data_IF_088386211012
#
_entry.id   IF_088386211012
#
_cell.length_a   1.000
_cell.length_b   1.000
_cell.length_c   1.000
_cell.angle_alpha   90.00
_cell.angle_beta   90.00
_cell.angle_gamma   90.00
#
_symmetry.space_group_name_H-M   'P 1'
#
loop_
_entity.id
_entity.type
_entity.pdbx_description
1 polymer ?
#
# COMPACT_ATOMS: atom_id res chain seq x y z
N UNK A 1 20.94 1.32 -1.84
CA UNK A 1 21.77 1.27 -1.25
C UNK A 1 21.21 2.20 0.18
N UNK A 2 21.72 1.34 1.41
CA UNK A 2 21.03 2.21 2.62
C UNK A 2 21.52 3.57 3.06
N UNK A 3 20.47 4.23 3.00
CA UNK A 3 21.11 5.74 3.41
C UNK A 3 21.10 5.90 4.91
N UNK A 4 21.33 5.05 5.63
CA UNK A 4 21.67 4.50 6.87
C UNK A 4 23.23 3.82 7.60
N UNK A 5 23.99 4.74 8.16
CA UNK A 5 25.48 4.17 8.16
C UNK A 5 25.36 3.31 9.41
N UNK A 6 24.47 3.37 10.40
CA UNK A 6 24.16 2.40 11.61
C UNK A 6 24.26 1.36 11.47
N UNK A 7 24.53 0.33 12.99
CA UNK A 7 24.56 -1.01 12.66
C UNK A 7 23.00 -1.25 12.05
N UNK A 8 23.15 -2.78 11.61
CA UNK A 8 22.05 -3.74 10.88
C UNK A 8 20.88 -3.03 11.56
N UNK A 9 20.64 -3.47 12.77
CA UNK A 9 19.61 -3.45 13.13
C UNK A 9 19.12 -1.32 13.36
N UNK A 10 19.74 -0.84 14.34
CA UNK A 10 19.49 0.37 13.95
C UNK A 10 19.51 1.00 12.67
N UNK A 11 19.60 0.60 11.36
CA UNK A 11 19.30 1.17 10.06
C UNK A 11 18.25 0.65 9.50
N UNK A 12 17.70 -1.15 9.95
CA UNK A 12 16.89 -0.99 9.70
C UNK A 12 15.47 -0.70 10.31
N UNK A 13 15.33 -0.14 11.29
CA UNK A 13 14.49 0.59 12.58
C UNK A 13 14.19 1.65 12.03
N UNK A 14 15.41 2.53 12.05
CA UNK A 14 15.21 3.94 11.24
C UNK A 14 14.20 3.79 10.03
N UNK A 15 15.14 3.19 9.11
CA UNK A 15 14.01 2.74 7.67
C UNK A 15 12.77 2.42 7.68
N UNK A 16 12.59 1.76 8.36
CA UNK A 16 10.84 1.12 8.65
C UNK A 16 10.03 2.47 9.28
N UNK A 17 10.82 3.65 10.06
CA UNK A 17 10.48 4.55 10.99
C UNK A 17 10.25 5.84 9.91
N UNK A 18 11.28 5.80 8.90
CA UNK A 18 11.70 7.23 7.80
C UNK A 18 11.89 7.04 7.13
N UNK A 19 11.81 5.49 6.17
CA UNK A 19 11.82 5.66 4.87
C UNK A 19 13.74 5.77 3.74
N UNK A 20 13.47 6.20 3.10
CA UNK A 20 15.02 6.63 2.39
C UNK A 20 15.36 7.78 1.62
N UNK A 21 14.16 8.96 2.48
CA UNK A 21 14.21 9.87 1.58
C UNK A 21 15.77 10.70 1.87
N UNK A 22 16.67 11.34 0.62
CA UNK A 22 18.09 11.59 0.84
C UNK A 22 17.84 12.92 1.58
N UNK A 23 16.82 13.85 1.68
CA UNK A 23 16.73 15.24 3.01
C UNK A 23 16.58 14.91 4.47
N UNK A 24 16.18 13.24 4.74
CA UNK A 24 16.63 13.73 6.00
C UNK A 24 17.90 13.32 6.65
N UNK A 25 18.75 12.99 6.18
CA UNK A 25 19.82 12.89 6.43
C UNK A 25 20.41 14.22 6.54
N UNK A 26 20.08 15.37 6.41
CA UNK A 26 19.98 16.93 6.97
C UNK A 26 19.22 17.31 8.14
N UNK A 27 18.14 16.31 8.60
CA UNK A 27 17.25 16.60 9.99
C UNK A 27 18.05 16.01 10.97
N UNK A 28 18.40 16.59 12.20
CA UNK A 28 18.42 16.12 13.14
C UNK A 28 17.73 15.74 14.36
N UNK A 29 17.30 14.45 14.44
CA UNK A 29 16.18 14.32 15.60
C UNK A 29 15.07 14.02 14.86
N UNK A 30 14.41 13.06 15.56
CA UNK A 30 13.32 12.69 15.24
C UNK A 30 12.06 13.52 14.92
N UNK A 31 11.79 14.35 15.51
CA UNK A 31 10.94 15.51 15.59
C UNK A 31 11.29 16.35 14.59
N UNK A 32 12.66 16.65 14.09
CA UNK A 32 12.45 17.34 13.10
C UNK A 32 12.29 16.02 11.70
N UNK A 33 12.79 14.83 11.56
CA UNK A 33 12.41 14.06 10.07
C UNK A 33 10.94 13.83 10.21
N UNK A 34 10.45 13.95 11.54
CA UNK A 34 8.90 13.68 11.24
C UNK A 34 8.13 15.12 10.83
N UNK A 35 8.01 16.14 11.16
CA UNK A 35 8.44 17.39 10.81
C UNK A 35 8.48 17.77 9.19
N UNK A 36 9.71 17.18 8.90
CA UNK A 36 10.02 17.29 7.18
C UNK A 36 8.42 16.34 6.11
N UNK A 37 9.02 15.28 6.84
CA UNK A 37 7.91 14.51 6.29
C UNK A 37 6.46 14.63 6.26
N UNK A 38 5.92 15.32 7.33
CA UNK A 38 4.43 16.00 7.21
C UNK A 38 4.64 16.93 6.48
N UNK A 39 5.46 17.94 6.41
CA UNK A 39 5.57 19.40 5.30
C UNK A 39 5.54 17.91 3.92
N UNK A 40 6.69 17.64 3.92
CA UNK A 40 6.41 17.02 2.40
C UNK A 40 5.25 16.87 1.73
N UNK A 41 4.56 15.83 2.68
CA UNK A 41 3.43 14.97 2.26
C UNK A 41 2.45 16.16 1.80
N UNK A 42 2.17 17.34 2.99
CA UNK A 42 0.96 18.09 3.20
C UNK A 42 1.47 19.10 1.85
N UNK A 43 2.72 19.71 1.75
CA UNK A 43 2.94 21.01 0.41
C UNK A 43 3.28 20.33 -0.47
N UNK A 44 3.37 19.51 -0.66
CA UNK A 44 4.38 18.61 -2.33
C UNK A 44 3.31 17.87 -3.00
N UNK A 45 2.45 16.74 -1.96
CA UNK A 45 1.64 15.62 -2.41
C UNK A 45 0.55 16.35 -2.18
N UNK A 46 -0.11 16.43 -0.88
CA UNK A 46 -1.77 16.63 -1.06
C UNK A 46 -2.11 18.05 -2.06
N UNK A 47 -1.00 18.78 -2.03
CA UNK A 47 -1.60 20.09 -2.66
C UNK A 47 -1.28 20.03 -4.22
N UNK A 48 -0.29 19.34 -4.71
CA UNK A 48 -0.31 18.81 -6.10
C UNK A 48 -1.21 18.17 -6.60
N UNK A 49 -1.83 17.22 -5.80
CA UNK A 49 -2.85 15.89 -6.13
C UNK A 49 -4.12 17.09 -6.20
N UNK A 50 -4.12 17.72 -5.42
CA UNK A 50 -5.92 18.73 -5.02
C UNK A 50 -5.56 19.70 -6.34
N UNK A 51 -4.49 20.55 -6.20
CA UNK A 51 -4.97 21.64 -7.84
C UNK A 51 -4.82 20.95 -9.07
N UNK A 52 -4.21 19.89 -8.96
CA UNK A 52 -3.89 19.30 -10.64
C UNK A 52 -5.19 18.47 -10.81
N UNK A 53 -6.24 18.04 -9.61
CA UNK A 53 -7.03 17.08 -10.42
C UNK A 53 -8.63 18.09 -9.54
N UNK A 54 -8.44 19.37 -9.24
CA UNK A 54 -9.64 20.14 -8.28
C UNK A 54 -10.32 19.58 -7.59
N UNK A 55 -9.79 19.17 -7.27
CA UNK A 55 -10.74 17.84 -5.75
C UNK A 55 -11.10 19.17 -4.74
N UNK A 56 -12.26 18.90 -4.80
CA UNK A 56 -13.28 19.61 -4.01
C UNK A 56 -13.54 19.10 -2.77
N UNK A 57 -13.53 17.70 -2.30
CA UNK A 57 -13.85 16.90 -1.57
C UNK A 57 -12.67 16.39 -0.75
N UNK A 58 -11.58 17.41 0.16
CA UNK A 58 -10.46 16.91 0.37
C UNK A 58 -10.73 16.22 2.03
N UNK A 59 -11.23 16.29 2.46
CA UNK A 59 -11.50 15.77 3.81
C UNK A 59 -11.70 14.19 3.65
N UNK A 60 -12.80 13.43 2.45
CA UNK A 60 -12.87 12.10 2.17
C UNK A 60 -11.55 11.91 1.48
N UNK A 61 -10.80 12.64 0.37
CA UNK A 61 -9.76 12.70 -0.02
C UNK A 61 -8.46 11.92 1.03
N UNK A 62 -8.29 12.67 2.35
CA UNK A 62 -7.51 12.46 3.40
C UNK A 62 -8.31 11.33 4.16
N UNK A 63 -9.39 10.86 4.61
CA UNK A 63 -9.82 10.19 5.03
C UNK A 63 -9.31 8.74 4.08
N UNK A 64 -10.01 8.52 3.22
CA UNK A 64 -9.16 7.58 1.80
C UNK A 64 -7.92 6.86 2.24
N UNK A 65 -7.19 8.59 2.07
CA UNK A 65 -5.38 8.46 1.96
C UNK A 65 -5.48 7.37 3.53
N UNK A 66 -5.87 7.74 4.70
CA UNK A 66 -5.50 7.02 5.96
C UNK A 66 -5.91 6.03 6.26
N UNK A 67 -7.23 5.55 5.58
CA UNK A 67 -7.64 4.42 4.90
C UNK A 67 -6.83 3.13 4.65
N UNK A 68 -6.14 3.77 3.26
CA UNK A 68 -5.47 2.89 2.76
C UNK A 68 -4.03 2.83 3.31
N UNK A 69 -3.45 3.95 4.01
CA UNK A 69 -1.88 3.88 4.92
C UNK A 69 -2.36 2.45 5.80
N UNK A 70 -3.35 2.82 6.61
CA UNK A 70 -3.83 2.12 7.70
C UNK A 70 -3.69 0.38 7.47
N UNK A 71 -4.24 0.18 6.49
CA UNK A 71 -4.30 -1.04 5.68
C UNK A 71 -4.00 -1.52 4.09
N UNK A 72 -2.44 -1.47 4.43
CA UNK A 72 -1.53 -1.78 3.30
C UNK A 72 -1.78 -3.19 2.79
N UNK A 73 -1.94 -4.18 3.44
CA UNK A 73 -1.97 -5.48 3.19
C UNK A 73 -3.15 -6.35 2.52
N UNK A 74 -4.04 -5.20 2.48
CA UNK A 74 -5.75 -5.29 2.42
C UNK A 74 -6.00 -4.99 1.35
N UNK A 75 -7.05 -6.41 0.67
CA UNK A 75 -7.57 -5.98 -1.12
C UNK A 75 -8.30 -4.71 -0.80
N UNK A 76 -8.26 -3.96 -1.83
CA UNK A 76 -8.78 -2.63 -2.06
C UNK A 76 -10.17 -2.69 -3.01
N UNK A 77 -11.30 -1.99 -2.84
CA UNK A 77 -12.50 -2.46 -3.52
C UNK A 77 -13.09 -1.05 -3.61
N UNK A 78 -13.33 -0.13 -4.48
CA UNK A 78 -14.06 1.17 -4.42
C UNK A 78 -15.20 1.39 -4.75
N UNK A 79 -15.62 0.29 -4.70
CA UNK A 79 -17.22 0.25 -4.00
C UNK A 79 -17.41 -0.32 -2.41
N UNK A 80 -16.66 -1.13 -2.18
CA UNK A 80 -16.40 -1.50 -0.70
C UNK A 80 -16.08 -0.34 0.55
N UNK A 81 -15.00 0.43 -0.12
CA UNK A 81 -14.64 2.16 0.31
C UNK A 81 -15.55 2.74 0.53
N UNK A 82 -16.23 2.84 -0.25
CA UNK A 82 -17.54 3.66 -0.56
C UNK A 82 -18.88 4.05 0.59
N UNK A 83 -18.84 2.26 0.59
CA UNK A 83 -20.01 1.66 1.23
C UNK A 83 -19.40 2.23 2.67
N UNK A 84 -18.14 1.64 2.69
CA UNK A 84 -17.61 2.05 4.76
C UNK A 84 -17.99 3.53 4.65
N UNK A 85 -17.81 4.09 3.93
CA UNK A 85 -17.61 5.97 4.49
C UNK A 85 -19.00 6.41 4.81
N UNK A 86 -19.61 5.63 3.50
CA UNK A 86 -21.47 5.94 3.95
C UNK A 86 -21.85 5.41 5.44
N UNK A 87 -21.31 4.44 5.90
CA UNK A 87 -21.53 3.87 6.80
C UNK A 87 -20.98 4.11 8.24
N UNK A 88 -19.76 4.59 8.24
CA UNK A 88 -18.87 5.18 9.30
C UNK A 88 -18.55 6.30 9.58
N UNK A 89 -18.73 6.97 8.08
CA UNK A 89 -18.02 8.81 8.51
C UNK A 89 -19.34 9.51 7.94
N UNK A 90 -20.48 9.58 8.44
CA UNK A 90 -21.38 10.32 7.94
C UNK A 90 -21.53 11.04 6.51
N UNK A 91 -20.53 10.47 5.99
CA UNK A 91 -19.90 11.46 4.64
C UNK A 91 -21.06 10.71 3.43
N UNK A 92 -22.48 11.56 3.49
CA UNK A 92 -23.43 10.47 2.93
C UNK A 92 -23.15 10.36 1.06
N UNK A 93 -21.92 11.21 0.42
CA UNK A 93 -22.50 11.15 -1.06
C UNK A 93 -21.11 11.08 -1.73
N UNK A 94 -19.74 10.20 -1.16
CA UNK A 94 -19.29 9.18 -1.74
C UNK A 94 -19.48 8.49 -2.71
N UNK A 95 -19.34 8.38 -4.13
CA UNK A 95 -19.53 7.86 -5.36
C UNK A 95 -18.03 6.38 -5.76
N UNK A 96 -18.51 5.11 -5.78
CA UNK A 96 -17.49 4.48 -5.93
C UNK A 96 -16.39 5.33 -7.33
N UNK A 97 -17.32 5.62 -7.90
CA UNK A 97 -16.46 6.69 -9.36
C UNK A 97 -15.41 7.64 -8.53
N UNK A 98 -16.05 8.45 -7.57
CA UNK A 98 -15.00 9.60 -6.47
C UNK A 98 -14.30 8.52 -6.18
N UNK A 99 -14.18 7.30 -5.25
CA UNK A 99 -13.15 6.62 -4.69
C UNK A 99 -12.49 6.36 -5.70
N UNK A 100 -12.69 5.83 -6.83
CA UNK A 100 -12.06 5.23 -7.83
C UNK A 100 -11.20 6.27 -8.38
N UNK A 101 -11.73 7.86 -8.61
CA UNK A 101 -11.01 8.55 -9.20
C UNK A 101 -9.69 8.68 -8.43
N UNK A 102 -10.02 9.26 -7.02
CA UNK A 102 -9.57 9.24 -5.67
C UNK A 102 -7.74 8.33 -5.87
N UNK A 103 -8.21 7.42 -6.13
CA UNK A 103 -7.12 6.08 -6.31
C UNK A 103 -6.15 6.28 -7.15
N UNK A 104 -6.69 6.52 -8.44
CA UNK A 104 -6.08 7.18 -9.91
C UNK A 104 -5.41 8.02 -9.65
N UNK A 105 -5.46 9.33 -8.79
CA UNK A 105 -4.81 10.60 -8.88
C UNK A 105 -4.00 9.83 -7.81
N UNK A 106 -3.97 9.26 -6.75
CA UNK A 106 -2.89 9.10 -5.85
C UNK A 106 -1.53 8.49 -6.77
N UNK A 107 -2.33 6.91 -7.83
CA UNK A 107 -1.37 6.90 -8.49
C UNK A 107 -0.98 7.43 -9.53
N UNK A 108 -1.41 8.99 -10.05
CA UNK A 108 -0.44 9.44 -10.86
C UNK A 108 0.33 10.31 -10.17
N UNK A 109 0.28 10.42 -8.89
CA UNK A 109 1.06 11.22 -8.27
C UNK A 109 2.10 10.19 -7.36
N UNK A 110 2.50 9.44 -7.70
CA UNK A 110 3.55 8.11 -7.73
C UNK A 110 3.07 7.90 -5.89
N UNK A 111 2.07 8.14 -5.25
CA UNK A 111 2.21 7.91 -3.99
C UNK A 111 1.69 6.63 -3.43
N UNK A 112 0.65 5.94 -4.14
CA UNK A 112 0.56 4.43 -4.46
C UNK A 112 0.93 3.68 -5.60
N UNK A 113 0.87 2.69 -5.85
CA UNK A 113 1.08 1.81 -6.91
C UNK A 113 -0.02 0.36 -6.83
N UNK A 114 -0.43 0.15 -7.67
CA UNK A 114 -1.80 -1.11 -7.70
C UNK A 114 -1.02 -1.95 -8.22
N UNK A 115 -1.39 -3.05 -7.00
CA UNK A 115 -0.97 -5.06 -7.63
C UNK A 115 -1.94 -5.17 -7.87
N UNK A 116 -2.45 -5.73 -9.39
CA UNK A 116 -3.34 -6.62 -9.53
C UNK A 116 -3.33 -8.17 -9.47
N UNK A 117 -4.25 -8.97 -9.10
CA UNK A 117 -4.19 -10.04 -8.62
C UNK A 117 -4.47 -11.08 -9.82
N UNK A 118 -3.47 -11.87 -10.18
CA UNK A 118 -3.27 -13.24 -10.64
C UNK A 118 -4.10 -14.39 -10.31
N UNK A 119 -4.81 -15.21 -10.55
CA UNK A 119 -5.33 -16.66 -10.51
C UNK A 119 -4.25 -17.64 -10.98
N UNK A 120 -3.05 -17.79 -10.17
CA UNK A 120 -2.07 -18.85 -10.48
C UNK A 120 -2.42 -20.08 -11.43
N UNK A 121 -3.73 -20.79 -11.08
CA UNK A 121 -4.11 -22.18 -11.58
C UNK A 121 -4.70 -21.78 -12.69
N UNK A 122 -6.02 -20.59 -12.65
CA UNK A 122 -6.33 -20.54 -14.57
C UNK A 122 -5.71 -19.25 -14.96
N UNK A 123 -4.41 -19.18 -14.65
CA UNK A 123 -3.19 -18.22 -15.67
C UNK A 123 -4.16 -17.00 -16.08
N UNK A 124 -4.71 -16.35 -15.20
CA UNK A 124 -6.24 -14.59 -15.85
C UNK A 124 -5.66 -14.07 -14.65
N UNK A 125 -5.61 -12.62 -14.94
CA UNK A 125 -5.60 -11.49 -13.94
C UNK A 125 -7.14 -11.14 -13.63
N UNK A 126 -7.25 -10.73 -12.45
CA UNK A 126 -8.71 -10.55 -11.58
C UNK A 126 -8.68 -8.81 -11.19
N UNK A 127 -9.54 -8.54 -12.09
CA UNK A 127 -8.97 -6.61 -11.95
C UNK A 127 -9.67 -5.69 -10.86
N UNK A 128 -10.76 -6.95 -10.17
CA UNK A 128 -10.57 -6.40 -8.65
C UNK A 128 -11.00 -7.51 -7.60
N UNK A 129 -10.96 -8.03 -6.17
CA UNK A 129 -10.18 -6.60 -5.43
C UNK A 129 -8.73 -6.59 -5.51
N UNK A 130 -7.92 -5.69 -5.97
CA UNK A 130 -6.44 -5.39 -5.60
C UNK A 130 -6.16 -5.02 -4.61
N UNK A 131 -4.21 -5.08 -4.50
CA UNK A 131 -3.61 -4.49 -3.13
C UNK A 131 -3.29 -2.99 -3.84
N UNK A 132 -2.76 -2.18 -2.83
CA UNK A 132 -2.10 -0.84 -3.09
C UNK A 132 -1.06 -0.78 -2.09
N UNK A 133 -0.15 -0.68 -2.41
CA UNK A 133 1.31 -0.29 -1.87
C UNK A 133 1.65 1.16 -1.93
N UNK A 134 2.73 1.61 -0.79
CA UNK A 134 2.42 2.90 -0.91
C UNK A 134 4.47 2.85 -1.51
N UNK A 135 4.83 4.33 -2.08
CA UNK A 135 5.96 4.00 -3.44
C UNK A 135 7.01 4.10 -2.11
N UNK A 136 7.05 5.37 -1.28
CA UNK A 136 7.73 5.20 -0.55
C UNK A 136 6.81 5.13 1.39
N UNK A 137 7.43 4.48 1.98
CA UNK A 137 6.87 4.02 3.40
C UNK A 137 6.54 5.31 4.59
N UNK A 138 7.97 5.95 3.73
CA UNK A 138 8.16 7.68 4.78
C UNK A 138 6.56 8.25 4.95
N UNK A 139 5.94 8.20 3.24
CA UNK A 139 5.07 9.23 3.10
C UNK A 139 3.27 8.89 3.56
N UNK A 140 3.81 7.00 3.97
CA UNK A 140 2.80 6.19 4.25
C UNK A 140 2.65 6.48 5.95
N UNK A 141 4.02 6.55 6.20
CA UNK A 141 3.85 6.79 8.30
C UNK A 141 3.64 8.04 8.11
N UNK A 142 3.59 8.83 7.40
CA UNK A 142 3.57 10.56 7.42
C UNK A 142 1.95 10.90 7.85
N UNK A 143 1.31 10.22 6.73
CA UNK A 143 -0.40 9.95 6.60
C UNK A 143 -1.13 9.47 7.75
N UNK A 144 0.04 8.28 8.72
CA UNK A 144 -0.85 7.65 9.70
C UNK A 144 -0.31 8.69 10.83
N UNK A 145 0.88 9.81 10.77
CA UNK A 145 1.17 10.51 12.05
C UNK A 145 2.50 9.53 12.86
N UNK A 146 2.73 8.87 12.13
CA UNK A 146 3.69 7.70 12.29
C UNK A 146 3.48 6.54 13.62
N UNK A 147 1.87 6.54 13.31
CA UNK A 147 1.57 5.39 14.40
C UNK A 147 1.35 4.19 13.39
N UNK A 148 1.18 2.98 13.69
CA UNK A 148 1.13 1.60 13.37
C UNK A 148 2.42 1.50 12.60
N UNK A 149 3.26 1.47 13.27
CA UNK A 149 5.02 1.11 12.29
C UNK A 149 5.47 0.33 13.01
N UNK A 150 4.95 -1.11 13.54
CA UNK A 150 4.97 -2.21 13.62
C UNK A 150 5.65 -3.34 12.21
N UNK A 151 7.17 -3.66 12.11
CA UNK A 151 7.32 -4.34 10.86
C UNK A 151 6.34 -5.02 10.81
N UNK A 152 5.43 -5.74 10.97
CA UNK A 152 4.82 -6.93 10.63
C UNK A 152 3.62 -5.94 9.81
N UNK A 153 3.37 -4.56 9.67
CA UNK A 153 2.15 -3.78 8.82
C UNK A 153 3.50 -3.31 7.65
N UNK A 154 4.51 -3.21 7.83
CA UNK A 154 5.10 -2.80 7.15
C UNK A 154 6.22 -3.51 5.70
N UNK A 155 6.26 -4.86 6.07
CA UNK A 155 7.18 -5.67 5.13
C UNK A 155 6.93 -6.02 4.31
N UNK A 156 5.34 -6.48 4.10
CA UNK A 156 5.03 -6.34 2.99
C UNK A 156 5.02 -5.28 1.75
N UNK A 157 4.85 -4.44 2.14
CA UNK A 157 5.03 -3.42 1.38
C UNK A 157 6.65 -3.10 1.35
N UNK A 158 7.54 -3.14 1.92
CA UNK A 158 8.76 -2.84 1.82
C UNK A 158 9.40 -3.93 0.94
N UNK A 159 9.47 -5.22 1.06
CA UNK A 159 9.21 -6.43 -0.21
C UNK A 159 8.63 -6.33 -1.08
N UNK A 160 7.32 -5.36 -1.82
CA UNK A 160 6.65 -5.09 -2.95
C UNK A 160 7.68 -3.77 -3.58
N UNK A 161 8.28 -2.85 -2.49
CA UNK A 161 9.11 -1.83 -3.06
C UNK A 161 10.50 -2.59 -3.72
N UNK A 162 10.85 -3.08 -2.76
CA UNK A 162 12.66 -3.64 -3.26
C UNK A 162 12.19 -4.32 -4.31
N UNK A 163 11.24 -5.69 -4.44
CA UNK A 163 10.93 -6.52 -6.02
C UNK A 163 10.78 -4.93 -6.90
N UNK A 164 9.92 -4.33 -6.73
CA UNK A 164 9.89 -3.02 -7.80
C UNK A 164 11.47 -2.70 -8.41
N UNK A 165 11.94 -1.96 -7.14
CA UNK A 165 13.31 -1.52 -7.18
C UNK A 165 14.57 -2.38 -8.52
N UNK A 166 14.45 -3.72 -8.45
CA UNK A 166 15.04 -4.58 -8.78
C UNK A 166 14.38 -4.73 -10.45
N UNK A 167 13.40 -4.30 -10.99
CA UNK A 167 12.12 -4.58 -12.11
C UNK A 167 11.83 -5.36 -12.50
N UNK A 168 11.40 -6.17 -11.23
CA UNK A 168 10.14 -6.97 -11.50
C UNK A 168 8.64 -6.86 -11.23
N UNK A 169 8.14 -6.98 -12.41
CA UNK A 169 7.01 -6.96 -12.08
C UNK A 169 6.24 -7.27 -11.61
N UNK A 170 5.22 -7.30 -10.79
CA UNK A 170 4.73 -8.02 -9.49
C UNK A 170 3.31 -8.03 -9.19
N UNK A 171 2.58 -9.22 -9.28
CA UNK A 171 1.10 -9.59 -9.04
C UNK A 171 0.90 -10.05 -7.50
N UNK A 172 0.00 -9.93 -6.96
CA UNK A 172 -0.88 -10.57 -5.76
C UNK A 172 -0.87 -12.14 -6.60
N UNK A 173 -0.68 -13.07 -5.43
CA UNK A 173 -1.30 -14.79 -6.15
C UNK A 173 -2.57 -14.72 -5.89
N UNK A 174 -3.39 -15.74 -6.22
CA UNK A 174 -4.59 -16.30 -5.94
C UNK A 174 -4.74 -17.46 -6.31
N UNK A 175 -4.79 -18.40 -5.43
CA UNK A 175 -5.81 -19.97 -5.95
C UNK A 175 -6.42 -20.32 -5.02
N UNK A 176 -7.25 -20.53 -6.07
CA UNK A 176 -8.80 -21.05 -5.83
C UNK A 176 -8.69 -22.94 -5.66
N UNK A 177 -9.07 -22.94 -4.26
CA UNK A 177 -8.82 -24.72 -3.78
C UNK A 177 -10.52 -25.04 -3.29
N UNK A 178 -10.08 -26.24 -3.79
CA UNK A 178 -11.74 -26.95 -3.30
C UNK A 178 -11.34 -27.69 -1.86
N UNK A 179 -12.14 -27.91 -0.88
CA UNK A 179 -11.88 -28.57 0.05
C UNK A 179 -13.28 -29.17 0.96
N UNK A 180 -13.07 -30.19 1.02
CA UNK A 180 -14.19 -30.73 2.03
C UNK A 180 -14.12 -30.33 3.69
N UNK A 181 -15.65 -29.87 3.72
CA UNK A 181 -15.52 -29.20 5.25
C UNK A 181 -15.54 -30.80 6.04
N UNK A 182 -15.64 -30.32 7.61
CA UNK A 182 -16.16 -31.60 8.27
C UNK A 182 -17.12 -32.60 8.06
N UNK A 183 -18.13 -32.07 7.89
CA UNK A 183 -19.34 -32.60 7.38
C UNK A 183 -19.81 -33.41 5.79
N UNK A 184 -18.41 -33.46 5.03
CA UNK A 184 -18.29 -33.52 3.50
C UNK A 184 -19.00 -32.52 2.63
N UNK A 185 -19.18 -31.69 2.97
CA UNK A 185 -19.42 -30.73 2.12
C UNK A 185 -18.05 -29.96 1.08
N UNK A 186 -18.35 -29.66 0.02
CA UNK A 186 -17.30 -29.14 -0.78
C UNK A 186 -17.43 -27.62 -0.39
N UNK A 187 -16.25 -27.29 -0.09
CA UNK A 187 -16.26 -25.41 0.09
C UNK A 187 -15.02 -25.05 -0.60
N UNK A 188 -15.11 -23.76 -1.30
CA UNK A 188 -14.04 -23.86 -2.05
C UNK A 188 -13.67 -22.51 -1.36
N UNK A 189 -12.30 -22.61 -0.85
CA UNK A 189 -11.06 -21.75 -0.40
C UNK A 189 -10.01 -20.78 -1.40
N UNK A 190 -10.23 -20.00 -1.27
CA UNK A 190 -8.66 -19.17 -1.59
C UNK A 190 -7.30 -18.71 -1.04
N UNK A 191 -6.36 -19.21 -1.65
CA UNK A 191 -5.54 -19.56 -1.20
C UNK A 191 -4.56 -17.73 -1.33
N UNK A 192 -4.15 -16.81 -0.58
CA UNK A 192 -3.29 -15.87 -1.36
C UNK A 192 -1.49 -16.33 -1.05
N UNK A 193 -0.86 -15.67 -2.24
CA UNK A 193 0.20 -15.95 -1.90
C UNK A 193 0.76 -14.26 -2.27
N UNK A 194 1.40 -14.06 -1.31
CA UNK A 194 1.90 -12.43 -1.71
C UNK A 194 2.28 -11.59 -2.83
N UNK A 195 3.31 -12.33 -3.72
CA UNK A 195 3.79 -11.79 -4.59
C UNK A 195 4.19 -13.11 -5.79
N UNK A 196 3.94 -13.04 -7.04
CA UNK A 196 4.13 -13.29 -8.38
C UNK A 196 4.75 -12.54 -8.72
N UNK A 197 6.33 -12.96 -9.35
CA UNK A 197 7.06 -11.76 -9.84
C UNK A 197 6.93 -13.02 -11.03
N UNK A 198 6.64 -11.83 -12.65
CA UNK A 198 6.99 -13.01 -14.03
C UNK A 198 8.08 -11.60 -14.54
N UNK A 199 9.14 -12.21 -14.99
CA UNK A 199 9.76 -11.55 -15.67
C UNK A 199 10.72 -12.72 -17.05
N UNK A 200 10.11 -12.35 -18.21
CA UNK A 200 10.20 -13.49 -19.46
C UNK A 200 9.59 -14.58 -18.79
N UNK A 201 10.72 -15.57 -18.70
CA UNK A 201 10.88 -17.14 -18.40
C UNK A 201 10.61 -17.63 -17.13
N UNK A 202 11.11 -16.42 -16.10
CA UNK A 202 11.21 -16.79 -14.94
C UNK A 202 10.13 -16.66 -14.31
N UNK A 203 9.83 -17.19 -13.20
CA UNK A 203 8.80 -16.68 -12.50
C UNK A 203 8.91 -17.40 -10.71
N UNK A 204 9.15 -16.26 -10.02
CA UNK A 204 9.34 -16.42 -9.02
C UNK A 204 8.19 -16.56 -7.79
N UNK A 205 7.77 -17.04 -6.56
CA UNK A 205 6.67 -17.09 -5.68
C UNK A 205 7.38 -16.49 -4.38
N UNK A 206 6.57 -15.10 -3.62
CA UNK A 206 7.09 -14.86 -2.41
C UNK A 206 6.16 -14.69 -1.51
N UNK A 207 6.03 -15.42 -0.20
CA UNK A 207 5.56 -15.16 0.96
C UNK A 207 6.15 -14.24 2.09
N UNK A 208 5.33 -13.23 2.49
CA UNK A 208 6.11 -12.90 3.81
C UNK A 208 6.10 -13.41 4.87
N UNK A 209 6.97 -13.20 5.76
CA UNK A 209 6.77 -13.70 7.09
C UNK A 209 7.67 -13.17 8.01
N UNK A 210 6.75 -12.67 9.29
CA UNK A 210 7.72 -11.74 10.22
C UNK A 210 7.64 -12.85 11.24
N UNK A 211 8.73 -13.61 11.82
CA UNK A 211 9.41 -13.98 13.32
C UNK A 211 10.01 -13.23 14.04
#
# INVERSE_FOLDING_TARGET
MSVYEGGKEDGWTEYLMYGEQPQLLAQDGDDKKTDFLHRLYRTVYLRDIYERNNIELKPEFEELSKTLASSVEAPVNASNIANTFKSVSKVQDIADKTVSAYLRYMQDAFLIEKAERYDIKGRKYIGSPYKCYYQDIDLRNAILSFRQNEPTHLMENVIYNEIRGRGWPIDVGNIHHCVHNAEGQQQRVTLEVDFVCNKGSERIYIQSAWR
#
